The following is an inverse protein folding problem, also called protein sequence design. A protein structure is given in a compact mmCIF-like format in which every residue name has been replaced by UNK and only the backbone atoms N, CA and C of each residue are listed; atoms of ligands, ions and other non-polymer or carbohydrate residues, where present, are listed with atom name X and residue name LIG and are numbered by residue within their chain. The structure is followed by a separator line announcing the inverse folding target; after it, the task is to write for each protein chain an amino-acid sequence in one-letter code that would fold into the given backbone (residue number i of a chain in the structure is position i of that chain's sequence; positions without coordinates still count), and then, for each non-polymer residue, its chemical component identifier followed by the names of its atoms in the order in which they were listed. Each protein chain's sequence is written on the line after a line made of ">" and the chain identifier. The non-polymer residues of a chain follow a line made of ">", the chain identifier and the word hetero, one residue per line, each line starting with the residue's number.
data_IF_037807915931
#
_entry.id   IF_037807915931
#
_cell.length_a   1.000
_cell.length_b   1.000
_cell.length_c   1.000
_cell.angle_alpha   90.00
_cell.angle_beta   90.00
_cell.angle_gamma   90.00
#
_symmetry.space_group_name_H-M   'P 1'
#
loop_
_entity.id
_entity.type
_entity.pdbx_description
1 polymer ?
#
# COMPACT_ATOMS: atom_id res chain seq x y z
N UNK A 1 26.69 16.42 9.93
CA UNK A 1 25.73 16.59 9.71
C UNK A 1 25.02 15.94 8.52
N UNK A 2 24.37 14.62 8.75
CA UNK A 2 24.14 13.76 7.67
C UNK A 2 22.97 14.41 6.44
N UNK A 3 22.97 15.24 5.87
CA UNK A 3 22.02 15.78 4.89
C UNK A 3 21.75 15.12 3.82
N UNK A 4 22.82 14.40 3.59
CA UNK A 4 22.91 13.69 2.26
C UNK A 4 21.75 13.04 1.52
N UNK A 5 21.11 11.82 2.94
CA UNK A 5 19.47 11.26 3.32
C UNK A 5 18.45 11.84 2.61
N UNK A 6 18.19 13.22 3.45
CA UNK A 6 17.08 13.29 3.46
C UNK A 6 16.48 13.76 2.10
N UNK A 7 17.01 14.26 1.58
CA UNK A 7 17.19 14.91 -0.55
C UNK A 7 16.56 13.61 -0.93
N UNK A 8 16.96 12.61 -1.06
CA UNK A 8 16.84 11.29 -1.28
C UNK A 8 15.26 10.57 -1.16
N UNK A 9 15.13 10.71 0.68
CA UNK A 9 13.44 10.32 1.00
C UNK A 9 12.61 11.28 0.59
N UNK A 10 13.11 12.53 0.26
CA UNK A 10 12.12 13.52 -0.17
C UNK A 10 11.38 12.98 -1.29
N UNK A 11 12.77 12.99 -2.28
CA UNK A 11 12.42 12.74 -4.07
C UNK A 11 11.78 11.29 -4.04
N UNK A 12 12.15 10.29 -2.71
CA UNK A 12 11.28 9.18 -3.12
C UNK A 12 10.09 9.37 -2.77
N UNK A 13 9.68 10.06 -1.86
CA UNK A 13 8.32 10.74 -1.16
C UNK A 13 7.59 11.31 -2.40
N UNK A 14 7.95 12.19 -3.15
CA UNK A 14 7.42 13.18 -4.05
C UNK A 14 6.75 11.97 -5.34
N UNK A 15 7.63 10.87 -5.82
CA UNK A 15 7.70 9.79 -6.47
C UNK A 15 6.48 9.03 -6.28
N UNK A 16 6.61 8.74 -4.97
CA UNK A 16 5.64 7.63 -4.86
C UNK A 16 3.98 8.32 -4.14
N UNK A 17 3.80 9.64 -4.09
CA UNK A 17 2.79 10.97 -4.12
C UNK A 17 2.31 10.74 -5.46
N UNK A 18 3.19 10.93 -6.83
CA UNK A 18 3.06 10.71 -8.27
C UNK A 18 2.65 9.51 -8.47
N UNK A 19 2.72 8.77 -7.95
CA UNK A 19 2.83 7.30 -9.11
C UNK A 19 1.43 6.72 -8.11
N UNK A 20 0.82 6.90 -6.77
CA UNK A 20 0.10 6.37 -5.89
C UNK A 20 -1.47 7.85 -6.32
N UNK A 21 -1.47 8.68 -6.44
CA UNK A 21 -2.03 9.55 -7.48
C UNK A 21 -2.45 9.20 -8.50
N UNK A 22 -1.96 9.12 -9.96
CA UNK A 22 -1.71 8.28 -10.77
C UNK A 22 -2.63 6.90 -10.86
N UNK A 23 -2.65 5.97 -9.46
CA UNK A 23 -3.79 4.85 -9.23
C UNK A 23 -4.93 4.54 -9.41
N UNK A 24 -5.32 6.27 -9.21
CA UNK A 24 -6.84 5.91 -9.16
C UNK A 24 -7.66 6.86 -10.38
N UNK A 25 -6.98 7.47 -11.00
CA UNK A 25 -7.04 7.95 -12.55
C UNK A 25 -6.87 6.28 -13.70
N UNK A 26 -5.78 6.05 -13.29
CA UNK A 26 -5.46 4.92 -14.64
C UNK A 26 -6.37 3.67 -13.96
N UNK A 27 -6.12 3.40 -13.24
CA UNK A 27 -7.44 2.39 -12.54
C UNK A 27 -8.76 2.30 -13.17
N UNK A 28 -9.22 3.45 -12.68
CA UNK A 28 -10.64 3.90 -13.22
C UNK A 28 -10.85 3.81 -14.57
N UNK A 29 -10.52 4.34 -15.57
CA UNK A 29 -10.06 4.25 -16.95
C UNK A 29 -9.80 2.55 -17.41
N UNK A 30 -8.87 1.72 -16.82
CA UNK A 30 -8.54 0.40 -17.05
C UNK A 30 -9.50 -0.28 -16.77
N UNK A 31 -10.73 -0.12 -15.46
CA UNK A 31 -11.75 -1.17 -15.05
C UNK A 31 -12.64 -0.95 -15.89
N UNK A 32 -12.86 0.19 -16.99
CA UNK A 32 -13.98 0.03 -18.01
C UNK A 32 -13.50 -1.15 -19.06
N UNK A 33 -12.24 -1.42 -19.85
CA UNK A 33 -11.94 -2.02 -20.75
C UNK A 33 -11.87 -3.87 -19.82
N UNK A 34 -11.62 -3.61 -19.08
CA UNK A 34 -11.68 -4.81 -17.70
C UNK A 34 -12.26 -5.06 -17.11
N UNK A 35 -12.23 -6.69 -16.86
CA UNK A 35 -13.69 -6.50 -15.61
C UNK A 35 -12.52 -6.81 -14.33
N UNK A 36 -13.14 -6.45 -13.41
CA UNK A 36 -12.46 -6.73 -11.90
C UNK A 36 -11.37 -7.40 -11.20
N UNK A 37 -11.63 -8.73 -11.81
CA UNK A 37 -10.97 -10.08 -11.21
C UNK A 37 -9.47 -9.95 -12.44
N UNK A 38 -10.18 -9.59 -13.43
CA UNK A 38 -8.92 -9.87 -14.49
C UNK A 38 -7.47 -8.18 -14.19
N UNK A 39 -8.41 -7.36 -13.99
CA UNK A 39 -7.95 -6.42 -13.10
C UNK A 39 -6.84 -6.47 -12.57
N UNK A 40 -7.10 -7.34 -11.27
CA UNK A 40 -6.79 -7.71 -10.32
C UNK A 40 -5.21 -8.74 -10.75
N UNK A 41 -5.79 -9.70 -11.85
CA UNK A 41 -4.61 -10.36 -12.01
C UNK A 41 -3.53 -9.83 -12.24
N UNK A 42 -3.61 -8.62 -13.20
CA UNK A 42 -2.71 -7.91 -13.93
C UNK A 42 -1.65 -7.39 -12.98
N UNK A 43 -2.43 -6.92 -11.62
CA UNK A 43 -2.42 -5.45 -11.05
C UNK A 43 -0.84 -6.83 -10.17
N UNK A 44 -1.92 -7.79 -9.63
CA UNK A 44 -0.61 -8.46 -9.08
C UNK A 44 -0.01 -9.06 -9.44
N UNK A 45 -0.51 -9.15 -10.80
CA UNK A 45 0.87 -10.12 -11.81
C UNK A 45 2.16 -9.58 -11.99
N UNK A 46 2.01 -7.91 -12.24
CA UNK A 46 2.45 -7.14 -12.45
C UNK A 46 3.33 -7.00 -11.37
N UNK A 47 3.36 -6.08 -9.81
CA UNK A 47 3.67 -6.66 -8.97
C UNK A 47 4.95 -7.44 -8.27
N UNK A 48 4.10 -8.63 -8.60
CA UNK A 48 4.94 -10.11 -8.71
C UNK A 48 5.87 -10.58 -9.87
N UNK A 49 5.98 -9.91 -10.91
CA UNK A 49 7.13 -9.56 -11.86
C UNK A 49 8.25 -8.83 -11.50
N UNK A 50 7.89 -7.74 -11.18
CA UNK A 50 8.70 -6.50 -10.51
C UNK A 50 9.55 -6.88 -9.40
N UNK A 51 9.04 -7.21 -8.20
CA UNK A 51 9.63 -8.30 -7.24
C UNK A 51 10.58 -9.38 -7.66
N UNK A 52 10.14 -10.11 -7.96
CA UNK A 52 11.02 -11.10 -9.18
C UNK A 52 12.14 -10.71 -9.54
N UNK A 53 11.81 -9.87 -10.90
CA UNK A 53 12.66 -8.79 -11.13
C UNK A 53 14.36 -8.26 -9.93
N UNK A 54 13.45 -7.60 -9.10
CA UNK A 54 14.08 -6.81 -8.06
C UNK A 54 15.44 -8.12 -7.59
N UNK A 55 14.54 -8.96 -7.49
CA UNK A 55 14.88 -10.08 -6.39
C UNK A 55 16.20 -11.25 -7.24
N UNK A 56 16.16 -10.91 -8.56
CA UNK A 56 17.17 -11.39 -9.23
C UNK A 56 18.22 -10.53 -9.24
N UNK A 57 17.72 -9.44 -9.86
CA UNK A 57 19.11 -8.13 -9.83
C UNK A 57 19.66 -7.99 -8.33
N UNK A 58 18.86 -8.53 -7.23
CA UNK A 58 19.92 -8.60 -5.96
C UNK A 58 20.31 -9.87 -5.52
N UNK A 59 20.29 -10.82 -6.45
CA UNK A 59 20.73 -12.50 -5.50
C UNK A 59 20.23 -12.86 -4.54
N UNK A 60 18.40 -12.36 -4.15
CA UNK A 60 17.72 -12.93 -3.07
C UNK A 60 16.93 -13.86 -3.06
N UNK A 61 16.87 -14.64 -4.21
CA UNK A 61 16.30 -15.53 -4.04
C UNK A 61 16.71 -16.59 -2.75
N UNK A 62 17.65 -16.89 -2.29
CA UNK A 62 18.36 -17.62 -1.09
C UNK A 62 17.23 -17.59 0.14
N UNK A 63 16.89 -16.79 0.60
CA UNK A 63 15.96 -15.66 1.77
C UNK A 63 14.80 -17.13 1.69
N UNK A 64 14.07 -16.95 0.33
CA UNK A 64 12.95 -18.09 0.32
C UNK A 64 13.61 -19.74 0.98
N UNK A 65 14.89 -19.81 1.15
CA UNK A 65 15.23 -20.94 1.75
C UNK A 65 14.85 -20.98 3.15
N UNK A 66 15.36 -19.93 3.62
CA UNK A 66 15.54 -20.06 5.42
C UNK A 66 14.20 -19.74 5.82
N UNK A 67 12.97 -19.06 5.18
CA UNK A 67 11.67 -18.97 5.95
C UNK A 67 11.25 -19.98 6.66
N UNK A 68 11.03 -20.00 7.86
CA UNK A 68 10.39 -21.24 8.53
C UNK A 68 8.59 -20.79 8.29
N UNK A 69 7.97 -22.37 8.66
CA UNK A 69 6.66 -22.61 8.30
C UNK A 69 5.86 -21.27 8.74
N UNK A 70 6.21 -21.25 10.03
CA UNK A 70 5.72 -19.86 11.20
C UNK A 70 5.44 -18.62 10.10
N UNK A 71 6.63 -18.72 9.51
CA UNK A 71 6.58 -17.33 8.77
C UNK A 71 5.75 -17.33 7.05
N UNK A 72 5.68 -18.41 6.58
CA UNK A 72 4.84 -18.48 5.61
C UNK A 72 3.70 -18.51 5.77
N UNK A 73 2.97 -18.77 7.05
CA UNK A 73 1.67 -18.60 7.56
C UNK A 73 1.33 -17.11 7.97
N UNK A 74 1.97 -16.50 8.52
CA UNK A 74 1.92 -14.88 9.17
C UNK A 74 1.58 -14.62 6.92
N UNK A 75 2.60 -14.69 6.75
CA UNK A 75 2.53 -14.14 5.29
C UNK A 75 1.26 -14.31 4.50
N UNK A 76 1.00 -15.59 4.51
CA UNK A 76 -0.33 -15.57 4.16
C UNK A 76 -1.29 -15.17 4.31
N UNK A 77 -1.69 -14.79 5.54
CA UNK A 77 -2.15 -14.27 6.38
C UNK A 77 -2.30 -12.54 5.73
N UNK A 78 -0.81 -12.06 5.89
CA UNK A 78 -1.20 -10.52 5.53
C UNK A 78 -1.67 -10.49 3.71
N UNK A 79 -1.23 -11.35 2.99
CA UNK A 79 -1.40 -11.68 1.58
C UNK A 79 -3.20 -11.61 1.29
N UNK A 80 -3.94 -12.89 2.19
CA UNK A 80 -5.38 -12.44 2.44
C UNK A 80 -5.71 -11.34 2.37
N UNK A 81 -5.32 -10.75 3.08
CA UNK A 81 -5.34 -9.31 3.69
C UNK A 81 -5.55 -8.14 3.12
N UNK A 82 -4.28 -7.82 2.62
CA UNK A 82 -3.61 -7.22 0.95
C UNK A 82 -4.61 -7.07 -0.21
N UNK A 83 -4.96 -8.50 -0.63
CA UNK A 83 -6.00 -8.84 -1.69
C UNK A 83 -7.29 -8.71 -1.17
N UNK A 84 -7.71 -8.86 -0.20
CA UNK A 84 -9.13 -8.41 0.51
C UNK A 84 -9.19 -6.55 0.27
N UNK A 85 -8.55 -6.22 0.56
CA UNK A 85 -8.37 -4.76 0.83
C UNK A 85 -8.06 -4.18 -0.51
N UNK A 86 -7.54 -4.61 -1.33
CA UNK A 86 -7.15 -4.06 -2.55
C UNK A 86 -8.40 -4.27 -3.69
N UNK A 87 -9.05 -5.49 -3.18
CA UNK A 87 -10.36 -5.81 -4.33
C UNK A 87 -11.25 -4.99 -3.86
N UNK A 88 -11.50 -4.71 -2.28
CA UNK A 88 -12.53 -3.41 -2.53
C UNK A 88 -12.08 -2.29 -2.77
N UNK A 89 -10.67 -1.63 -2.81
CA UNK A 89 -10.36 -0.60 -2.80
C UNK A 89 -10.82 -0.27 -4.47
N UNK A 90 -10.11 -0.95 -5.12
CA UNK A 90 -10.48 -1.08 -6.69
C UNK A 90 -12.16 -1.39 -6.96
N UNK A 91 -12.82 -2.04 -6.30
CA UNK A 91 -14.07 -1.92 -6.59
C UNK A 91 -14.97 -0.86 -5.74
N UNK A 92 -14.35 0.07 -5.39
CA UNK A 92 -14.94 1.11 -4.89
C UNK A 92 -14.11 2.14 -6.01
N UNK A 93 -13.14 2.14 -6.77
CA UNK A 93 -12.66 3.06 -7.65
C UNK A 93 -13.49 2.44 -8.82
N UNK A 94 -13.90 1.16 -9.12
CA UNK A 94 -15.44 0.64 -10.86
C UNK A 94 -16.46 1.20 -9.99
N UNK A 95 -17.37 1.07 -9.15
CA UNK A 95 -18.46 1.67 -8.84
C UNK A 95 -18.67 2.94 -8.53
N UNK A 96 -17.78 4.01 -7.99
CA UNK A 96 -17.88 5.13 -7.47
C UNK A 96 -17.72 6.28 -8.93
N UNK A 97 -18.23 7.05 -9.61
CA UNK A 97 -18.40 8.09 -11.18
C UNK A 97 -17.49 8.88 -10.52
N UNK A 98 -16.43 9.21 -9.56
CA UNK A 98 -15.75 10.25 -9.26
C UNK A 98 -14.70 9.66 -8.70
N UNK A 99 -13.22 9.45 -9.40
CA UNK A 99 -12.45 8.70 -8.15
C UNK A 99 -11.70 9.50 -6.88
N UNK A 100 -11.96 11.15 -7.36
CA UNK A 100 -11.64 12.12 -6.32
C UNK A 100 -12.01 11.90 -5.10
N UNK A 101 -13.30 11.44 -4.86
CA UNK A 101 -14.75 10.82 -3.99
C UNK A 101 -13.39 9.25 -3.04
N UNK A 102 -13.10 8.79 -4.24
CA UNK A 102 -12.50 7.69 -3.42
C UNK A 102 -11.36 7.75 -2.61
N UNK A 103 -10.49 8.93 -3.70
CA UNK A 103 -9.34 9.26 -2.66
C UNK A 103 -9.36 10.38 -1.71
N UNK A 104 -10.33 11.35 -1.47
CA UNK A 104 -10.81 11.61 -0.40
C UNK A 104 -11.16 10.65 0.58
N UNK A 105 -11.95 9.93 0.72
CA UNK A 105 -12.41 8.87 2.10
C UNK A 105 -10.83 8.02 2.16
N UNK A 106 -10.29 7.99 1.42
CA UNK A 106 -8.50 6.93 1.33
C UNK A 106 -7.62 7.99 2.41
N UNK A 107 -8.18 9.12 3.01
CA UNK A 107 -7.59 9.95 3.86
C UNK A 107 -7.68 9.99 4.79
N UNK A 108 -9.00 8.68 5.32
CA UNK A 108 -9.07 8.60 6.70
C UNK A 108 -7.96 7.53 6.60
N UNK A 109 -7.39 6.92 5.60
CA UNK A 109 -6.36 5.65 6.12
C UNK A 109 -5.25 5.86 7.18
N UNK A 110 -4.62 6.65 7.23
CA UNK A 110 -3.52 7.32 8.16
C UNK A 110 -4.14 7.43 9.52
N UNK A 111 -5.32 7.99 9.87
CA UNK A 111 -6.00 7.92 11.29
C UNK A 111 -6.71 6.41 11.64
N UNK A 112 -7.19 5.36 10.58
CA UNK A 112 -7.33 3.89 10.94
C UNK A 112 -5.73 3.11 11.47
N UNK A 113 -4.73 3.36 10.70
CA UNK A 113 -3.26 3.25 10.65
C UNK A 113 -2.85 3.47 12.22
N UNK A 114 -3.25 4.81 12.52
CA UNK A 114 -2.84 5.35 13.77
C UNK A 114 -3.35 4.52 15.02
N UNK A 115 -4.74 4.50 14.56
CA UNK A 115 -5.53 3.65 15.71
C UNK A 115 -5.19 2.50 15.93
N UNK A 116 -4.92 1.75 14.76
CA UNK A 116 -4.41 0.48 14.91
C UNK A 116 -3.32 0.24 15.44
N UNK A 117 -2.32 1.18 15.43
CA UNK A 117 -0.75 1.05 15.97
C UNK A 117 -1.21 1.16 17.19
N UNK A 118 -1.99 2.37 18.35
CA UNK A 118 -2.35 2.31 19.05
C UNK A 118 -2.78 0.91 19.67
N UNK A 119 -3.33 0.28 19.65
CA UNK A 119 -4.36 -0.58 19.90
C UNK A 119 -3.68 -2.18 19.64
N UNK A 120 -3.22 -2.31 18.62
CA UNK A 120 -2.34 -3.69 18.30
C UNK A 120 -0.53 -3.61 18.64
N UNK A 121 -0.04 -2.55 18.21
CA UNK A 121 1.90 -2.55 18.34
C UNK A 121 1.44 -2.13 19.81
N UNK A 122 0.82 -1.48 20.54
CA UNK A 122 0.62 -1.28 21.97
C UNK A 122 1.74 0.51 21.94
N UNK A 123 1.93 1.29 21.08
CA UNK A 123 2.30 2.39 20.96
C UNK A 123 1.98 3.16 21.67
N UNK A 124 3.21 4.01 22.36
CA UNK A 124 2.74 5.48 23.24
C UNK A 124 3.27 6.57 22.70
N UNK A 125 1.95 7.45 22.40
CA UNK A 125 1.71 8.95 21.82
C UNK A 125 2.04 9.76 22.86
N UNK A 126 3.29 10.96 22.21
CA UNK A 126 3.20 11.91 22.90
C UNK A 126 2.27 12.96 22.66
N UNK A 127 1.89 14.01 23.50
CA UNK A 127 0.90 14.66 23.28
C UNK A 127 0.82 15.74 22.00
N UNK A 128 2.00 15.86 21.53
CA UNK A 128 1.94 16.82 20.30
C UNK A 128 1.29 15.63 19.16
N UNK A 129 1.94 14.21 19.17
CA UNK A 129 1.44 12.92 18.18
C UNK A 129 -0.23 13.26 18.38
N UNK A 130 -0.55 13.38 19.73
CA UNK A 130 -2.13 13.36 19.84
C UNK A 130 -2.66 14.00 19.10
N UNK A 131 -2.27 15.36 19.61
CA UNK A 131 -3.16 16.48 18.46
C UNK A 131 -2.92 16.45 17.04
N UNK A 132 -2.17 15.89 16.59
CA UNK A 132 -1.35 15.56 14.90
C UNK A 132 -2.86 14.10 14.80
N UNK A 133 -2.48 13.57 15.58
CA UNK A 133 -3.80 12.32 15.19
C UNK A 133 -5.20 13.17 15.12
N UNK A 134 -5.51 13.68 16.02
CA UNK A 134 -6.61 14.24 15.68
C UNK A 134 -6.88 15.31 15.17
N UNK A 135 -6.05 16.01 14.13
CA UNK A 135 -6.15 16.52 13.36
C UNK A 135 -6.30 16.56 11.95
N UNK A 136 -6.12 14.98 11.53
CA UNK A 136 -6.16 14.27 10.71
C UNK A 136 -7.48 12.91 10.56
N UNK A 137 -7.84 13.24 11.66
CA UNK A 137 -9.49 12.47 12.26
C UNK A 137 -10.67 13.59 11.61
#
# INVERSE_FOLDING_TARGET
>A
MKIANSWKGFLLALVSVIAVSNVYIFSKVALQEVSLPQFGVYWFGFGLLWILLFAWYRKAFHIFKELSFRCYMVLLFLAVLDVTGTYFFFKAIATISNPTIVSFIGNISPAFVITLSFLILKERFNTLEFWGMMLVL
#
